data_IF_049084442376
#
_entry.id   IF_049084442376
#
_cell.length_a   1.000
_cell.length_b   1.000
_cell.length_c   1.000
_cell.angle_alpha   90.00
_cell.angle_beta   90.00
_cell.angle_gamma   90.00
#
_symmetry.space_group_name_H-M   'P 1'
#
loop_
_entity.id
_entity.type
_entity.pdbx_description
1 polymer ?
#
# COMPACT_ATOMS: atom_id res chain seq x y z
N UNK A 1 25.67 -7.37 17.66
CA UNK A 1 24.41 -8.40 17.36
C UNK A 1 24.19 -8.26 15.43
N UNK A 2 24.04 -9.48 15.30
CA UNK A 2 23.45 -10.06 13.41
C UNK A 2 21.77 -9.18 13.49
N UNK A 3 21.73 -8.66 12.31
CA UNK A 3 20.22 -7.89 12.29
C UNK A 3 19.54 -9.01 12.55
N UNK A 4 19.57 -10.60 12.43
CA UNK A 4 18.76 -11.79 12.38
C UNK A 4 18.65 -11.87 13.76
N UNK A 5 19.36 -11.84 14.38
CA UNK A 5 19.32 -11.79 15.91
C UNK A 5 18.52 -10.64 16.59
N UNK A 6 18.38 -9.68 16.19
CA UNK A 6 17.64 -8.46 16.61
C UNK A 6 16.23 -8.70 16.28
N UNK A 7 16.09 -9.32 15.26
CA UNK A 7 14.48 -9.43 14.58
C UNK A 7 14.20 -10.93 15.14
N UNK A 8 14.89 -11.93 15.53
CA UNK A 8 14.19 -13.03 16.40
C UNK A 8 13.38 -12.67 17.88
N UNK A 9 14.33 -11.61 18.03
CA UNK A 9 14.06 -10.97 19.81
C UNK A 9 12.80 -10.16 19.33
N UNK A 10 12.66 -9.37 18.88
CA UNK A 10 11.29 -8.39 18.45
C UNK A 10 10.14 -9.80 17.88
N UNK A 11 10.42 -10.00 17.01
CA UNK A 11 9.41 -11.25 16.93
C UNK A 11 8.39 -11.83 17.81
N UNK A 12 9.49 -12.40 18.98
CA UNK A 12 9.38 -13.14 20.16
C UNK A 12 8.87 -12.28 21.21
N UNK A 13 9.90 -11.12 21.76
CA UNK A 13 8.59 -10.12 22.23
C UNK A 13 7.30 -9.67 22.08
N UNK A 14 7.02 -9.81 20.41
CA UNK A 14 5.70 -9.35 19.53
C UNK A 14 4.75 -10.48 20.35
N UNK A 15 5.55 -11.80 19.96
CA UNK A 15 4.24 -12.68 20.83
C UNK A 15 4.37 -13.24 21.73
N UNK A 16 5.06 -12.93 22.52
CA UNK A 16 5.02 -12.89 24.14
C UNK A 16 3.67 -11.94 25.00
N UNK A 17 4.19 -10.78 24.33
CA UNK A 17 2.98 -9.24 24.28
C UNK A 17 1.86 -10.16 23.53
N UNK A 18 1.38 -10.74 22.70
CA UNK A 18 0.03 -10.76 22.11
C UNK A 18 -0.30 -12.01 22.80
N UNK A 19 0.55 -13.01 23.50
CA UNK A 19 -0.08 -13.96 24.50
C UNK A 19 -0.53 -13.62 25.94
N UNK A 20 0.25 -12.68 26.29
CA UNK A 20 0.16 -12.40 27.59
C UNK A 20 -1.01 -10.87 27.59
N UNK A 21 -1.19 -10.15 26.65
CA UNK A 21 -2.05 -9.30 26.60
C UNK A 21 -3.61 -9.21 26.80
N UNK A 22 -4.39 -8.14 27.82
CA UNK A 22 -5.21 -8.32 28.93
C UNK A 22 -6.13 -9.21 28.54
N UNK A 23 -6.35 -9.82 27.08
CA UNK A 23 -7.00 -11.05 26.87
C UNK A 23 -6.36 -11.87 26.08
N UNK A 24 -5.63 -13.06 26.73
CA UNK A 24 -4.37 -13.97 26.09
C UNK A 24 -4.81 -14.52 25.18
N UNK A 25 -4.24 -14.01 23.66
CA UNK A 25 -3.93 -14.58 22.05
C UNK A 25 -4.86 -13.50 21.93
N UNK A 26 -5.22 -12.38 21.84
CA UNK A 26 -6.01 -11.46 20.92
C UNK A 26 -5.67 -9.99 21.09
N UNK A 27 -4.71 -9.66 20.27
CA UNK A 27 -4.01 -8.72 19.66
C UNK A 27 -3.39 -8.73 18.07
N UNK A 28 -2.97 -7.08 17.66
CA UNK A 28 -2.07 -6.84 16.85
C UNK A 28 -1.08 -6.80 16.53
N UNK A 29 -0.34 -7.20 15.94
CA UNK A 29 1.40 -6.67 15.94
C UNK A 29 1.38 -5.81 14.56
N UNK A 30 1.45 -4.46 15.17
CA UNK A 30 1.93 -3.04 14.05
C UNK A 30 3.23 -3.14 13.50
N UNK A 31 3.87 -3.87 13.05
CA UNK A 31 5.64 -3.88 12.66
C UNK A 31 5.35 -3.42 11.23
N UNK A 32 6.46 -2.80 11.20
CA UNK A 32 6.80 -2.19 9.82
C UNK A 32 7.32 -3.09 8.46
N UNK A 33 6.96 -3.08 7.42
CA UNK A 33 7.24 -4.08 6.26
C UNK A 33 8.81 -4.63 6.10
N UNK A 34 9.07 -5.81 6.17
CA UNK A 34 10.40 -5.79 6.42
C UNK A 34 10.82 -6.38 8.08
N UNK A 35 10.06 -6.43 8.92
CA UNK A 35 10.30 -6.91 10.19
C UNK A 35 9.88 -8.59 10.25
N UNK A 36 8.90 -9.02 9.39
CA UNK A 36 8.70 -10.07 9.93
C UNK A 36 7.32 -10.87 10.04
N UNK A 37 6.34 -10.26 10.30
CA UNK A 37 5.38 -10.28 10.53
C UNK A 37 4.38 -11.74 10.29
N UNK A 38 4.60 -12.27 9.12
CA UNK A 38 4.32 -13.12 8.43
C UNK A 38 5.10 -14.73 9.13
N UNK A 39 6.26 -14.93 9.50
CA UNK A 39 6.62 -15.25 10.16
C UNK A 39 6.26 -15.34 11.94
N UNK A 40 6.16 -13.91 12.31
CA UNK A 40 5.22 -14.15 13.93
C UNK A 40 3.53 -15.09 13.49
N UNK A 41 2.90 -14.76 12.20
CA UNK A 41 1.89 -15.89 12.17
C UNK A 41 2.23 -17.22 12.01
N UNK A 42 3.66 -17.68 11.31
CA UNK A 42 3.70 -19.36 11.65
C UNK A 42 4.25 -19.40 13.41
N UNK A 43 4.81 -18.95 13.70
CA UNK A 43 5.47 -19.30 15.37
C UNK A 43 3.52 -19.30 16.18
N UNK A 44 2.88 -18.14 15.75
CA UNK A 44 1.48 -17.93 16.50
C UNK A 44 0.22 -19.72 15.97
N UNK A 45 0.74 -19.84 14.79
CA UNK A 45 0.11 -21.01 14.36
C UNK A 45 0.84 -22.03 15.59
N UNK A 46 2.07 -22.12 15.26
CA UNK A 46 2.83 -23.22 16.12
C UNK A 46 2.71 -23.30 17.63
N UNK A 47 2.77 -22.56 18.23
CA UNK A 47 2.03 -22.49 20.01
C UNK A 47 0.76 -22.70 19.70
N UNK A 48 -0.24 -22.34 18.92
CA UNK A 48 -1.84 -22.91 18.94
C UNK A 48 -1.53 -24.44 18.74
N UNK A 49 -1.49 -24.85 17.99
CA UNK A 49 -1.12 -26.34 17.77
C UNK A 49 -0.43 -27.50 19.05
N UNK A 50 0.57 -26.51 19.37
CA UNK A 50 1.42 -27.14 20.40
C UNK A 50 0.31 -27.21 22.00
N UNK A 51 -0.55 -25.94 21.99
CA UNK A 51 -1.23 -26.02 23.21
C UNK A 51 -3.00 -26.92 23.04
N UNK A 52 -3.40 -26.67 22.06
CA UNK A 52 -4.52 -27.29 21.50
C UNK A 52 -4.41 -28.63 21.03
N UNK A 53 -3.16 -29.31 20.58
CA UNK A 53 -3.32 -30.64 20.48
C UNK A 53 -3.89 -31.31 18.27
N UNK A 54 -4.03 -32.45 18.86
CA UNK A 54 -4.50 -33.03 17.42
C UNK A 54 -6.12 -32.37 16.81
N UNK A 55 -6.60 -31.21 17.34
CA UNK A 55 -8.13 -31.25 16.74
C UNK A 55 -8.29 -29.58 16.57
N UNK A 56 -6.76 -28.60 15.97
CA UNK A 56 -6.22 -27.72 16.14
C UNK A 56 -6.92 -26.66 14.82
N UNK A 57 -7.84 -25.87 15.14
CA UNK A 57 -8.33 -25.58 13.33
C UNK A 57 -7.63 -23.89 13.85
N UNK A 58 -7.11 -23.98 12.33
CA UNK A 58 -6.45 -22.33 11.84
C UNK A 58 -6.84 -21.67 11.15
N UNK A 59 -7.35 -20.44 11.23
CA UNK A 59 -8.23 -19.75 9.58
C UNK A 59 -6.94 -18.36 9.53
N UNK A 60 -6.60 -18.33 8.41
CA UNK A 60 -5.63 -17.63 7.67
C UNK A 60 -6.51 -16.45 7.32
N UNK A 61 -7.17 -15.58 7.24
CA UNK A 61 -7.53 -14.74 6.58
C UNK A 61 -6.57 -13.51 5.59
N UNK A 62 -6.61 -13.44 4.40
CA UNK A 62 -5.78 -12.57 3.53
C UNK A 62 -6.69 -11.55 2.82
N UNK A 63 -5.93 -10.52 2.07
CA UNK A 63 -5.90 -9.54 1.44
C UNK A 63 -6.52 -9.75 0.32
N UNK A 64 -5.54 -10.96 -0.62
CA UNK A 64 -6.31 -11.02 -1.70
C UNK A 64 -5.43 -12.69 -2.32
N UNK A 65 -5.62 -13.28 -3.29
CA UNK A 65 -5.66 -14.58 -3.63
C UNK A 65 -4.41 -15.33 -3.82
N UNK A 66 -3.25 -14.25 -4.14
CA UNK A 66 -2.05 -14.76 -4.32
C UNK A 66 -1.14 -14.57 -3.15
N UNK A 67 -1.42 -14.08 -1.96
CA UNK A 67 -1.18 -14.22 -0.54
C UNK A 67 -1.68 -15.28 -0.36
N UNK A 68 -3.16 -15.21 -0.33
CA UNK A 68 -4.26 -16.83 -0.25
C UNK A 68 -2.94 -17.98 -0.71
N UNK A 69 -2.90 -18.28 -2.14
CA UNK A 69 -2.22 -19.56 -2.93
C UNK A 69 -0.67 -19.59 -2.74
N UNK A 70 0.20 -18.77 -1.88
CA UNK A 70 1.48 -19.23 -2.15
C UNK A 70 1.95 -18.34 -0.98
N UNK A 71 1.94 -17.40 -0.98
CA UNK A 71 2.74 -16.66 0.33
C UNK A 71 2.56 -17.29 1.35
N UNK A 72 1.68 -17.52 2.12
CA UNK A 72 1.55 -18.37 3.53
C UNK A 72 2.26 -19.61 3.19
N UNK A 73 1.85 -20.47 2.46
CA UNK A 73 2.53 -22.12 2.54
C UNK A 73 3.92 -21.56 2.34
N UNK A 74 4.16 -21.03 1.28
CA UNK A 74 6.09 -21.04 1.39
C UNK A 74 6.72 -20.49 2.40
N UNK A 75 6.09 -19.85 3.32
CA UNK A 75 6.52 -19.23 4.87
C UNK A 75 6.47 -20.21 5.73
N UNK A 76 5.59 -21.15 5.52
CA UNK A 76 5.42 -22.16 6.77
C UNK A 76 6.33 -23.05 6.20
N UNK A 77 6.76 -23.41 4.52
CA UNK A 77 7.86 -24.14 4.33
C UNK A 77 9.21 -23.57 4.57
N UNK A 78 9.48 -22.27 4.64
CA UNK A 78 11.04 -22.00 5.02
C UNK A 78 11.10 -22.06 6.17
N UNK A 79 10.07 -21.78 7.47
CA UNK A 79 10.22 -22.02 8.40
C UNK A 79 10.10 -23.47 9.23
N UNK A 80 10.36 -25.01 8.26
CA UNK A 80 10.04 -25.98 9.00
C UNK A 80 8.64 -26.61 9.56
N UNK A 81 7.73 -25.68 8.71
CA UNK A 81 6.35 -25.77 9.72
C UNK A 81 4.96 -26.27 8.71
N UNK A 82 5.55 -26.83 7.77
CA UNK A 82 5.01 -27.03 6.63
C UNK A 82 3.74 -28.25 7.02
N UNK A 83 3.94 -29.16 7.84
CA UNK A 83 3.23 -30.30 8.48
C UNK A 83 2.09 -29.47 9.10
N UNK A 84 2.07 -28.27 9.88
CA UNK A 84 1.28 -27.30 10.52
C UNK A 84 0.53 -26.93 9.46
N UNK A 85 1.06 -26.33 8.54
CA UNK A 85 -0.19 -25.81 7.49
C UNK A 85 -0.74 -26.95 6.69
N UNK A 86 -0.22 -27.97 6.20
CA UNK A 86 -0.97 -28.76 5.48
C UNK A 86 -1.91 -29.79 6.40
N UNK A 87 -1.76 -29.35 7.59
CA UNK A 87 -3.46 -30.30 8.54
C UNK A 87 -4.15 -29.52 9.37
N UNK A 88 -3.31 -28.27 9.38
CA UNK A 88 -4.15 -27.53 10.13
C UNK A 88 -5.15 -25.70 10.34
N UNK A 89 -4.45 -25.75 8.84
CA UNK A 89 -4.51 -24.03 8.36
C UNK A 89 -5.68 -24.05 7.11
N UNK A 90 -6.49 -23.40 7.35
CA UNK A 90 -7.32 -22.72 6.52
C UNK A 90 -6.86 -21.48 5.98
N UNK A 91 -6.70 -21.34 4.53
CA UNK A 91 -5.89 -20.12 3.90
C UNK A 91 -7.16 -19.61 3.16
N UNK A 92 -7.70 -18.25 3.24
CA UNK A 92 -8.93 -17.67 2.85
C UNK A 92 -9.18 -16.08 2.38
N UNK A 93 -9.31 -15.64 1.37
CA UNK A 93 -9.89 -14.21 0.95
C UNK A 93 -10.76 -13.92 2.08
N UNK A 94 -10.91 -12.68 2.54
CA UNK A 94 -11.92 -12.14 3.38
C UNK A 94 -13.11 -11.82 2.49
N UNK A 95 -12.43 -11.54 1.28
CA UNK A 95 -13.84 -11.22 0.46
C UNK A 95 -14.85 -12.41 0.10
N UNK A 96 -14.41 -13.66 1.19
CA UNK A 96 -15.02 -15.11 0.79
C UNK A 96 -15.53 -15.24 2.24
N UNK A 97 -14.58 -15.11 3.21
CA UNK A 97 -14.91 -15.50 4.61
C UNK A 97 -15.98 -14.66 5.52
N UNK A 98 -16.17 -13.09 4.87
CA UNK A 98 -17.22 -12.20 5.61
C UNK A 98 -18.52 -13.15 5.24
N UNK A 99 -18.63 -13.53 4.73
CA UNK A 99 -20.03 -14.61 4.54
C UNK A 99 -20.30 -15.27 5.75
N UNK A 100 -19.40 -16.52 6.11
CA UNK A 100 -19.22 -17.23 6.87
C UNK A 100 -20.04 -16.65 8.05
N UNK A 101 -20.58 -17.85 8.55
CA UNK A 101 -21.68 -17.61 9.86
C UNK A 101 -21.51 -19.23 10.83
N UNK A 102 -21.25 -19.02 12.52
CA UNK A 102 -21.18 -19.89 13.06
C UNK A 102 -19.49 -20.50 13.25
N UNK A 103 -18.86 -20.28 12.59
CA UNK A 103 -17.84 -20.88 12.46
C UNK A 103 -16.89 -20.93 13.87
N UNK A 104 -16.14 -21.69 14.12
CA UNK A 104 -15.02 -21.82 15.66
C UNK A 104 -13.67 -22.49 15.10
N UNK A 105 -12.76 -21.38 15.64
CA UNK A 105 -11.37 -20.95 15.33
C UNK A 105 -10.86 -21.29 16.24
N UNK A 106 -9.91 -22.06 16.70
CA UNK A 106 -8.78 -21.97 17.99
C UNK A 106 -7.66 -20.54 17.59
N UNK A 107 -7.65 -20.30 16.60
CA UNK A 107 -6.67 -18.99 16.14
C UNK A 107 -7.13 -18.66 14.46
N UNK A 108 -7.64 -17.63 14.78
CA UNK A 108 -7.42 -16.44 13.49
C UNK A 108 -6.58 -15.61 13.66
N UNK A 109 -5.52 -15.49 12.46
CA UNK A 109 -4.50 -14.97 11.65
C UNK A 109 -5.24 -13.87 10.52
N UNK A 110 -5.27 -12.23 11.20
CA UNK A 110 -5.71 -11.53 10.30
C UNK A 110 -4.56 -11.04 9.65
N UNK A 111 -3.84 -11.38 8.28
CA UNK A 111 -2.86 -10.63 7.81
C UNK A 111 -3.55 -9.02 7.08
N UNK A 112 -2.41 -8.04 7.11
CA UNK A 112 -3.24 -6.94 6.40
C UNK A 112 -4.78 -6.39 7.48
N UNK A 113 -4.66 -6.74 8.90
CA UNK A 113 -5.95 -6.61 9.34
C UNK A 113 -6.55 -5.72 9.41
N UNK A 114 -5.75 -3.92 8.51
CA UNK A 114 -6.85 -3.10 8.81
C UNK A 114 -7.46 -3.09 7.00
N UNK A 115 -7.60 -4.08 6.66
CA UNK A 115 -8.26 -4.15 5.22
C UNK A 115 -9.88 -5.04 6.14
N UNK A 116 -10.09 -5.35 6.98
CA UNK A 116 -11.15 -6.02 7.62
C UNK A 116 -11.79 -4.87 8.75
N UNK A 117 -10.99 -4.08 9.15
CA UNK A 117 -11.93 -3.21 9.99
C UNK A 117 -12.51 -1.93 8.93
N UNK A 118 -13.55 -2.19 8.68
CA UNK A 118 -14.28 -1.91 7.86
C UNK A 118 -15.55 -2.31 7.79
N UNK A 119 -16.89 -1.97 7.86
CA UNK A 119 -17.83 -2.07 8.12
C UNK A 119 -18.64 -3.61 7.43
N UNK A 120 -18.40 -3.72 6.50
CA UNK A 120 -18.99 -4.93 5.58
C UNK A 120 -17.77 -6.14 5.97
N UNK A 121 -16.78 -5.88 6.49
CA UNK A 121 -15.70 -7.48 6.89
C UNK A 121 -15.36 -7.37 7.99
N UNK A 122 -15.94 -6.48 9.06
CA UNK A 122 -15.89 -6.84 10.43
C UNK A 122 -16.85 -7.90 11.05
N UNK A 123 -17.96 -7.79 10.12
CA UNK A 123 -18.91 -8.94 10.75
C UNK A 123 -18.46 -10.53 10.56
N UNK A 124 -17.69 -10.56 9.55
CA UNK A 124 -16.47 -11.90 10.19
C UNK A 124 -15.96 -12.25 11.52
N UNK A 125 -15.79 -10.89 12.37
CA UNK A 125 -15.84 -11.07 14.14
C UNK A 125 -16.82 -11.09 14.68
N UNK A 126 -17.85 -10.84 14.21
CA UNK A 126 -19.31 -10.90 14.90
C UNK A 126 -19.73 -12.19 15.08
N UNK A 127 -19.88 -12.88 13.83
CA UNK A 127 -21.17 -13.98 13.26
C UNK A 127 -20.40 -15.06 13.65
N UNK A 128 -18.74 -15.35 13.82
CA UNK A 128 -17.77 -16.31 13.92
C UNK A 128 -16.84 -16.32 15.39
N UNK A 129 -16.84 -17.77 16.03
CA UNK A 129 -16.20 -17.71 17.37
C UNK A 129 -14.81 -17.69 17.02
N UNK A 130 -13.55 -17.02 17.46
CA UNK A 130 -12.43 -16.93 17.54
C UNK A 130 -11.79 -17.27 18.90
N UNK A 131 -10.91 -18.51 19.00
CA UNK A 131 -10.25 -18.42 20.65
C UNK A 131 -9.25 -17.62 20.57
N UNK A 132 -8.25 -17.24 19.57
CA UNK A 132 -7.34 -16.40 19.60
C UNK A 132 -7.43 -15.59 17.96
N UNK A 133 -7.00 -14.30 17.93
CA UNK A 133 -7.29 -13.44 16.81
C UNK A 133 -5.53 -12.97 16.54
N UNK A 134 -4.95 -13.04 15.83
CA UNK A 134 -3.79 -12.19 15.25
C UNK A 134 -3.57 -11.61 14.40
N UNK A 135 -3.71 -9.97 14.83
CA UNK A 135 -3.82 -9.26 13.91
C UNK A 135 -2.34 -8.93 13.16
N UNK A 136 -2.18 -8.79 12.31
CA UNK A 136 -0.86 -8.14 11.47
C UNK A 136 -0.72 -7.27 10.69
N UNK A 137 0.00 -6.10 10.65
CA UNK A 137 -0.24 -4.82 9.82
C UNK A 137 1.04 -4.06 10.35
N UNK A 138 1.49 -3.38 8.83
CA UNK A 138 2.56 -2.55 9.02
C UNK A 138 2.12 -1.01 9.51
N UNK A 139 0.85 -0.74 8.72
CA UNK A 139 -0.49 0.65 9.35
C UNK A 139 -1.16 0.18 9.53
N UNK A 140 -2.00 0.70 10.84
CA UNK A 140 -3.58 1.19 11.25
C UNK A 140 -3.68 2.33 11.31
N UNK A 141 -5.13 2.68 10.67
CA UNK A 141 -5.65 4.26 10.41
C UNK A 141 -6.37 4.83 11.99
N UNK A 142 -5.88 5.83 12.42
CA UNK A 142 -6.28 5.95 13.96
C UNK A 142 -8.04 6.14 13.89
N UNK A 143 -8.45 6.26 13.30
CA UNK A 143 -10.02 6.55 13.06
C UNK A 143 -10.61 4.91 13.32
N UNK A 144 -9.39 3.96 12.95
CA UNK A 144 -10.02 2.50 12.52
C UNK A 144 -10.12 1.69 14.02
N UNK A 145 -8.88 2.54 15.36
CA UNK A 145 -8.70 1.79 16.31
C UNK A 145 -9.72 1.88 17.30
N UNK A 146 -10.97 2.00 17.38
CA UNK A 146 -12.34 1.66 17.96
C UNK A 146 -12.32 0.38 18.15
N UNK A 147 -13.14 0.08 16.51
CA UNK A 147 -13.31 -0.76 15.94
C UNK A 147 -12.32 -2.53 15.91
N UNK A 148 -10.59 -1.99 15.92
CA UNK A 148 -9.68 -3.31 15.94
C UNK A 148 -9.29 -3.09 17.45
N UNK A 149 -9.62 -2.50 18.76
CA UNK A 149 -9.84 -2.73 19.78
C UNK A 149 -10.93 -3.16 20.17
N UNK A 150 -11.82 -3.53 19.97
CA UNK A 150 -13.07 -4.65 20.10
C UNK A 150 -12.80 -6.18 20.12
N UNK A 151 -11.96 -6.57 18.89
CA UNK A 151 -11.32 -7.63 18.12
C UNK A 151 -9.80 -8.10 18.80
N UNK A 152 -8.83 -7.00 18.31
CA UNK A 152 -7.98 -7.54 18.48
C UNK A 152 -6.83 -6.07 18.26
N UNK A 153 -6.53 -5.54 20.11
CA UNK A 153 -5.87 -4.37 20.07
C UNK A 153 -4.57 -4.70 20.08
N UNK A 154 -3.53 -2.90 19.79
CA UNK A 154 -2.48 -3.12 19.03
C UNK A 154 -1.79 -3.64 20.53
N UNK A 155 -0.94 -4.83 20.41
CA UNK A 155 0.34 -5.14 21.75
C UNK A 155 1.52 -5.20 21.83
N UNK A 156 2.02 -4.56 19.86
CA UNK A 156 3.08 -4.42 19.78
C UNK A 156 3.20 -3.72 18.69
N UNK A 157 4.32 -2.60 19.29
CA UNK A 157 4.73 -2.00 17.70
C UNK A 157 6.00 -1.52 17.41
N UNK A 158 6.49 -1.61 15.48
CA UNK A 158 7.35 -1.34 15.65
C UNK A 158 7.22 -0.22 14.24
N UNK A 159 7.80 1.06 14.49
CA UNK A 159 7.71 2.00 13.25
C UNK A 159 8.59 1.66 12.33
N UNK A 160 8.90 2.22 11.23
CA UNK A 160 9.60 2.12 10.22
C UNK A 160 10.87 2.72 10.12
N UNK A 161 10.53 4.01 10.96
CA UNK A 161 12.52 4.47 11.82
C UNK A 161 12.70 3.44 12.61
N UNK A 162 12.31 3.00 13.50
CA UNK A 162 12.69 2.56 14.67
C UNK A 162 13.01 1.06 14.24
N UNK A 163 12.50 0.32 12.90
CA UNK A 163 12.94 -1.07 12.33
C UNK A 163 14.39 -0.19 11.36
N UNK A 164 14.06 0.92 10.90
CA UNK A 164 15.48 1.43 10.57
C UNK A 164 16.48 1.79 11.78
N UNK A 165 16.69 2.23 12.22
CA UNK A 165 17.61 2.52 13.50
C UNK A 165 17.78 1.01 14.26
N UNK A 166 17.15 -0.01 14.20
CA UNK A 166 17.45 -1.36 14.76
C UNK A 166 18.08 -2.02 13.75
N UNK A 167 18.39 -1.48 12.69
CA UNK A 167 19.02 -2.39 11.18
C UNK A 167 18.56 -3.44 10.54
N UNK A 168 17.17 -3.43 11.88
CA UNK A 168 16.03 -4.55 10.65
C UNK A 168 15.40 -4.61 9.19
N UNK A 169 15.74 -3.63 8.63
CA UNK A 169 15.56 -2.98 7.10
C UNK A 169 16.61 -2.08 6.93
N UNK A 170 16.94 -2.31 5.50
CA UNK A 170 18.03 -1.26 4.86
C UNK A 170 17.64 0.20 5.43
N UNK A 171 18.59 0.93 5.41
CA UNK A 171 18.60 2.48 5.44
C UNK A 171 17.96 2.58 4.67
N UNK A 172 17.23 3.82 4.41
CA UNK A 172 16.91 4.69 3.42
C UNK A 172 16.78 6.00 3.00
N UNK A 173 16.91 6.60 2.04
CA UNK A 173 16.41 8.00 2.12
C UNK A 173 15.66 8.57 1.17
N UNK A 174 14.30 9.10 1.96
CA UNK A 174 13.46 9.51 0.86
C UNK A 174 13.39 10.99 0.61
N UNK A 175 13.29 11.40 -0.88
CA UNK A 175 13.14 12.17 -1.32
C UNK A 175 12.15 13.23 -1.66
N UNK A 176 11.42 13.96 -1.68
CA UNK A 176 10.01 14.64 -2.06
C UNK A 176 10.72 15.34 -2.94
N UNK A 177 10.27 15.63 -4.02
CA UNK A 177 10.54 15.88 -5.19
C UNK A 177 9.65 16.65 -6.13
N UNK A 178 9.71 18.26 -6.03
CA UNK A 178 8.40 18.85 -6.59
C UNK A 178 8.85 19.38 -7.82
N UNK A 179 8.13 19.20 -9.09
CA UNK A 179 8.07 19.21 -10.53
C UNK A 179 7.20 20.46 -10.71
N UNK A 180 7.31 20.92 -12.15
CA UNK A 180 6.81 22.09 -12.21
C UNK A 180 5.67 21.55 -14.15
N UNK A 181 4.42 21.83 -13.71
CA UNK A 181 3.79 21.30 -15.28
C UNK A 181 3.97 21.93 -16.31
N UNK A 182 3.74 21.15 -17.45
CA UNK A 182 4.39 22.26 -19.09
C UNK A 182 3.42 23.73 -19.28
N UNK A 183 3.78 23.80 -19.89
CA UNK A 183 2.55 25.38 -20.11
C UNK A 183 1.25 25.27 -20.17
N UNK A 184 1.13 23.95 -21.52
CA UNK A 184 -0.42 23.51 -21.68
C UNK A 184 -1.35 22.97 -20.61
N UNK A 185 -0.49 21.98 -19.93
CA UNK A 185 -0.72 21.18 -18.82
C UNK A 185 -1.14 22.34 -17.37
N UNK A 186 -0.25 22.98 -17.76
CA UNK A 186 -0.45 24.23 -16.40
C UNK A 186 -1.82 25.08 -16.46
N UNK A 187 -2.49 25.54 -18.18
CA UNK A 187 -3.57 25.99 -18.43
C UNK A 187 -4.38 24.85 -18.27
N UNK A 188 -4.69 23.48 -18.65
CA UNK A 188 -5.61 22.47 -18.53
C UNK A 188 -5.65 22.52 -17.12
N UNK A 189 -4.99 22.31 -16.13
CA UNK A 189 -5.25 22.23 -14.49
C UNK A 189 -5.79 23.15 -14.26
N UNK A 190 -5.55 24.52 -14.27
CA UNK A 190 -6.29 25.27 -14.15
C UNK A 190 -7.46 25.25 -14.16
N UNK A 191 -7.69 25.25 -15.72
CA UNK A 191 -9.77 25.19 -15.98
C UNK A 191 -10.44 23.96 -14.81
N UNK A 192 -9.76 23.16 -14.92
CA UNK A 192 -10.01 21.69 -14.40
C UNK A 192 -10.32 22.25 -13.14
N UNK A 193 -9.41 22.38 -12.02
CA UNK A 193 -9.18 22.96 -10.77
C UNK A 193 -10.34 24.07 -10.64
N UNK A 194 -10.29 25.20 -11.13
CA UNK A 194 -11.48 26.38 -11.13
C UNK A 194 -12.96 26.23 -11.46
N UNK A 195 -13.01 24.90 -12.54
CA UNK A 195 -14.55 24.41 -12.53
C UNK A 195 -14.74 23.33 -11.22
N UNK A 196 -13.80 22.52 -10.62
CA UNK A 196 -13.92 21.67 -9.35
C UNK A 196 -14.33 22.57 -8.58
N UNK A 197 -13.20 23.92 -8.10
CA UNK A 197 -13.91 24.45 -7.42
C UNK A 197 -15.01 25.85 -7.33
N UNK A 198 -15.25 26.11 -8.68
CA UNK A 198 -17.09 26.55 -8.73
C UNK A 198 -18.19 25.74 -8.22
N UNK A 199 -17.73 24.29 -8.49
CA UNK A 199 -19.23 23.29 -8.19
C UNK A 199 -18.93 22.48 -6.88
N UNK A 200 -17.84 22.35 -6.57
CA UNK A 200 -17.97 21.57 -5.53
C UNK A 200 -18.53 22.14 -4.17
N UNK A 201 -18.54 23.48 -3.80
CA UNK A 201 -18.96 24.01 -2.59
C UNK A 201 -20.52 23.60 -2.74
N UNK A 202 -21.22 23.39 -3.53
CA UNK A 202 -22.47 23.12 -4.01
C UNK A 202 -23.44 21.61 -2.96
N UNK A 203 -22.20 20.58 -3.32
CA UNK A 203 -22.05 20.06 -2.27
C UNK A 203 -21.21 19.52 -0.75
N UNK A 204 -21.77 20.66 -0.52
CA UNK A 204 -21.12 20.96 1.01
C UNK A 204 -19.82 20.50 1.32
N UNK A 205 -18.81 20.79 -0.32
CA UNK A 205 -17.54 20.01 0.23
C UNK A 205 -17.25 18.24 0.34
N UNK A 206 -18.31 17.68 0.37
CA UNK A 206 -18.16 16.44 0.80
C UNK A 206 -18.42 15.88 -0.47
N UNK A 207 -17.41 14.52 -1.16
CA UNK A 207 -17.53 14.00 -2.27
C UNK A 207 -18.58 12.67 -1.97
N UNK A 208 -18.99 12.50 -1.16
CA UNK A 208 -20.03 11.66 -0.47
C UNK A 208 -21.66 11.74 -1.03
N UNK A 209 -21.44 13.47 -0.70
CA UNK A 209 -22.58 14.09 -1.04
C UNK A 209 -22.67 14.01 -2.54
N UNK A 210 -21.40 14.30 -2.95
CA UNK A 210 -21.93 14.97 -4.63
C UNK A 210 -21.76 13.32 -5.45
N UNK A 211 -21.13 12.28 -5.01
CA UNK A 211 -21.25 11.37 -5.72
C UNK A 211 -23.40 10.50 -5.33
N UNK A 212 -23.66 10.81 -4.20
CA UNK A 212 -25.53 10.43 -4.49
C UNK A 212 -26.02 11.61 -5.03
N UNK A 213 -25.68 12.80 -5.40
CA UNK A 213 -26.04 13.74 -6.13
C UNK A 213 -26.16 13.62 -7.64
N UNK A 214 -25.23 12.41 -7.90
CA UNK A 214 -25.29 11.44 -9.08
C UNK A 214 -26.91 11.02 -9.51
N UNK A 215 -27.44 10.55 -8.25
CA UNK A 215 -28.62 10.48 -8.52
C UNK A 215 -29.81 11.21 -8.73
N UNK A 216 -30.76 11.72 -10.00
CA UNK A 216 -31.13 13.23 -9.99
C UNK A 216 -32.37 13.24 -9.11
N UNK A 217 -32.99 12.10 -8.25
CA UNK A 217 -34.14 12.04 -7.61
C UNK A 217 -33.21 12.95 -6.00
N UNK A 218 -32.31 12.74 -5.74
CA UNK A 218 -31.39 12.82 -4.48
C UNK A 218 -30.93 14.21 -4.50
N UNK A 219 -30.57 14.36 -5.95
CA UNK A 219 -30.05 16.10 -5.92
C UNK A 219 -30.88 16.79 -6.08
N UNK A 220 -31.73 16.74 -6.90
CA UNK A 220 -33.24 17.55 -6.33
C UNK A 220 -33.91 17.79 -4.93
N UNK A 221 -33.71 16.74 -4.40
CA UNK A 221 -33.68 16.95 -3.18
C UNK A 221 -32.83 17.68 -2.05
N UNK A 222 -31.78 17.60 -2.75
CA UNK A 222 -29.90 17.82 -2.19
C UNK A 222 -30.22 19.87 -2.13
N UNK A 223 -30.82 19.96 -3.56
CA UNK A 223 -31.05 21.98 -4.18
C UNK A 223 -32.47 22.35 -3.32
N UNK A 224 -33.02 21.53 -3.17
CA UNK A 224 -34.58 22.63 -2.00
C UNK A 224 -34.29 22.58 -1.24
N UNK A 225 -33.71 21.42 -0.36
CA UNK A 225 -32.97 22.04 0.97
C UNK A 225 -32.07 23.05 0.78
N UNK A 226 -31.58 23.58 -0.42
CA UNK A 226 -30.57 24.35 0.12
C UNK A 226 -31.33 25.84 -0.98
N UNK A 227 -32.66 25.67 -0.98
CA UNK A 227 -33.06 26.79 -1.77
C UNK A 227 -33.02 26.81 -3.34
N UNK A 228 -32.41 26.20 -3.99
CA UNK A 228 -32.49 26.30 -5.10
C UNK A 228 -33.09 25.24 -5.91
N UNK A 229 -33.83 25.26 -7.11
CA UNK A 229 -34.87 24.37 -8.19
C UNK A 229 -33.68 23.62 -9.22
N UNK A 230 -34.01 22.33 -9.13
CA UNK A 230 -33.53 22.10 -10.04
C UNK A 230 -34.14 22.25 -12.19
N UNK A 231 -33.13 22.45 -12.55
CA UNK A 231 -33.23 23.26 -14.23
C UNK A 231 -32.20 22.59 -14.72
N UNK A 232 -32.46 23.18 -16.43
CA UNK A 232 -31.32 22.98 -17.75
C UNK A 232 -30.01 22.90 -17.18
N UNK A 233 -29.58 24.35 -16.39
CA UNK A 233 -28.58 24.82 -16.19
C UNK A 233 -27.67 23.46 -14.86
N UNK A 234 -28.33 23.17 -14.28
CA UNK A 234 -27.52 23.23 -12.66
C UNK A 234 -27.88 20.97 -12.92
N UNK A 235 -28.87 20.81 -13.76
CA UNK A 235 -28.65 19.33 -13.60
C UNK A 235 -27.62 18.44 -13.58
N UNK A 236 -26.81 19.18 -14.53
CA UNK A 236 -25.32 18.13 -14.84
C UNK A 236 -24.53 18.57 -13.98
N UNK A 237 -24.50 19.33 -13.27
CA UNK A 237 -23.21 19.87 -12.03
C UNK A 237 -22.73 18.59 -11.75
N UNK A 238 -23.67 17.87 -10.90
CA UNK A 238 -22.52 16.60 -10.18
C UNK A 238 -21.88 16.14 -11.05
N UNK A 239 -22.10 15.33 -12.42
CA UNK A 239 -21.62 15.11 -13.22
C UNK A 239 -20.39 15.91 -13.92
N UNK A 240 -20.39 17.26 -13.86
CA UNK A 240 -19.40 18.24 -14.11
C UNK A 240 -18.10 17.86 -13.07
N UNK A 241 -18.74 18.14 -11.88
CA UNK A 241 -17.71 18.35 -10.80
C UNK A 241 -16.81 16.86 -10.19
N UNK A 242 -17.55 15.95 -11.14
CA UNK A 242 -16.79 14.72 -11.10
C UNK A 242 -15.64 14.69 -11.83
N UNK A 243 -16.33 14.92 -13.13
CA UNK A 243 -15.33 15.17 -14.53
C UNK A 243 -13.81 16.24 -14.28
N UNK A 244 -14.53 17.50 -13.63
CA UNK A 244 -13.54 18.58 -13.36
C UNK A 244 -12.71 17.97 -12.28
N UNK A 245 -13.00 16.86 -11.09
CA UNK A 245 -12.08 15.65 -10.12
C UNK A 245 -11.64 15.18 -10.84
N UNK A 246 -11.77 14.51 -11.53
CA UNK A 246 -11.43 13.33 -12.32
C UNK A 246 -10.11 13.59 -13.35
N UNK A 247 -10.63 14.75 -14.36
CA UNK A 247 -9.42 15.37 -14.62
C UNK A 247 -8.38 15.96 -14.64
N UNK A 248 -8.77 16.62 -13.61
CA UNK A 248 -7.50 17.35 -12.66
C UNK A 248 -6.27 16.13 -11.92
N UNK A 249 -6.97 15.31 -11.75
CA UNK A 249 -6.07 14.10 -10.61
C UNK A 249 -5.37 13.33 -12.24
N UNK A 250 -6.30 13.41 -13.37
CA UNK A 250 -5.39 12.25 -14.29
C UNK A 250 -4.03 13.24 -15.12
N UNK A 251 -4.74 14.66 -15.03
CA UNK A 251 -3.67 15.78 -15.54
C UNK A 251 -2.11 15.71 -14.47
N UNK A 252 -2.32 15.47 -13.46
CA UNK A 252 -0.71 15.13 -12.55
C UNK A 252 -0.81 13.66 -12.12
N UNK A 253 -1.25 12.96 -12.69
CA UNK A 253 -0.97 11.68 -12.56
C UNK A 253 -0.13 11.31 -14.07
N UNK A 254 -0.13 11.75 -15.17
CA UNK A 254 0.09 11.52 -16.16
C UNK A 254 1.10 12.81 -17.05
N UNK A 255 1.17 13.82 -16.16
CA UNK A 255 2.64 14.52 -15.96
C UNK A 255 3.75 14.67 -16.78
N UNK A 256 4.13 15.24 -17.81
CA UNK A 256 5.15 15.29 -18.93
C UNK A 256 6.39 15.05 -18.08
N UNK A 257 6.04 16.27 -17.04
CA UNK A 257 7.69 16.53 -16.04
C UNK A 257 8.25 15.21 -15.44
N UNK A 258 6.64 14.49 -14.75
CA UNK A 258 7.00 13.20 -14.40
C UNK A 258 7.80 12.35 -14.75
N UNK A 259 7.87 12.24 -16.38
CA UNK A 259 8.28 11.05 -17.42
C UNK A 259 9.94 11.21 -17.55
N UNK A 260 9.84 12.76 -17.87
CA UNK A 260 11.04 13.30 -17.43
C UNK A 260 11.68 13.19 -16.47
N UNK A 261 11.23 13.04 -15.45
CA UNK A 261 11.99 13.13 -14.19
C UNK A 261 12.13 11.13 -13.87
N UNK A 262 11.63 10.93 -14.53
CA UNK A 262 11.66 9.32 -14.04
C UNK A 262 12.49 9.27 -14.88
N UNK A 263 12.88 8.94 -16.12
CA UNK A 263 14.16 8.70 -16.95
C UNK A 263 15.18 9.33 -16.81
N UNK A 264 15.44 10.21 -16.26
CA UNK A 264 16.71 11.00 -15.38
C UNK A 264 17.35 10.05 -14.51
N UNK A 265 16.08 9.81 -13.17
CA UNK A 265 16.79 8.89 -12.37
C UNK A 265 17.11 7.95 -12.57
N UNK A 266 16.22 7.71 -13.53
CA UNK A 266 17.00 6.27 -13.90
C UNK A 266 18.46 6.18 -14.75
N UNK A 267 18.28 6.97 -15.31
CA UNK A 267 20.19 7.75 -15.90
C UNK A 267 20.97 7.79 -15.03
N UNK A 268 20.81 8.40 -14.02
CA UNK A 268 21.43 8.64 -13.29
C UNK A 268 21.85 7.34 -12.35
N UNK A 269 21.03 6.40 -12.49
CA UNK A 269 21.05 5.03 -11.28
C UNK A 269 20.85 4.01 -12.41
N UNK A 270 22.14 3.49 -13.25
CA UNK A 270 21.65 2.84 -14.09
C UNK A 270 21.71 1.28 -13.74
N UNK A 271 22.57 1.28 -12.46
CA UNK A 271 23.14 -0.35 -11.71
C UNK A 271 21.58 -0.76 -10.74
N UNK A 272 21.08 0.41 -10.38
CA UNK A 272 19.66 -0.24 -9.02
C UNK A 272 18.61 -0.58 -9.79
N UNK A 273 18.47 -1.25 -9.08
CA UNK A 273 17.17 -2.16 -9.64
C UNK A 273 15.92 -1.24 -9.28
N UNK A 274 15.42 -1.12 -10.18
CA UNK A 274 14.23 0.18 -9.44
C UNK A 274 12.36 -0.09 -9.78
N UNK A 275 12.00 0.13 -8.80
CA UNK A 275 9.97 0.38 -8.87
C UNK A 275 9.72 1.24 -9.19
N UNK A 276 8.63 1.41 -10.27
CA UNK A 276 7.93 2.84 -10.82
C UNK A 276 6.79 2.59 -10.23
N UNK A 277 6.57 3.30 -9.45
CA UNK A 277 5.02 3.16 -9.18
C UNK A 277 4.23 4.49 -9.76
N UNK A 278 3.00 4.16 -10.17
CA UNK A 278 1.89 5.23 -10.85
C UNK A 278 1.05 4.88 -10.44
N UNK A 279 -0.38 5.88 -10.80
CA UNK A 279 -1.59 5.47 -10.32
C UNK A 279 -2.21 5.20 -11.61
N UNK A 280 -1.98 5.65 -12.37
CA UNK A 280 -2.69 5.19 -14.37
C UNK A 280 -1.87 4.37 -14.75
N UNK A 281 -2.49 3.24 -15.75
CA UNK A 281 -2.12 2.22 -16.74
C UNK A 281 -1.31 2.76 -17.64
N UNK A 282 -2.04 3.97 -18.40
CA UNK A 282 -1.17 4.68 -19.22
C UNK A 282 0.01 5.17 -18.90
N UNK A 283 0.20 5.94 -17.56
CA UNK A 283 1.47 6.12 -17.34
C UNK A 283 2.20 5.08 -17.16
N UNK A 284 2.02 4.16 -16.55
CA UNK A 284 3.08 2.98 -16.34
C UNK A 284 3.40 2.29 -18.01
N UNK A 285 3.09 2.37 -18.72
CA UNK A 285 3.10 2.25 -20.34
C UNK A 285 3.95 3.00 -21.21
N UNK A 286 3.90 4.62 -20.73
CA UNK A 286 4.80 5.70 -21.30
C UNK A 286 6.02 5.74 -20.86
N UNK A 287 6.08 5.17 -19.70
CA UNK A 287 7.48 4.29 -18.72
C UNK A 287 7.69 3.74 -19.31
N UNK A 288 7.49 2.51 -19.07
CA UNK A 288 8.13 1.48 -19.80
C UNK A 288 8.58 1.72 -21.62
N UNK A 289 7.48 2.18 -22.39
CA UNK A 289 8.51 2.73 -23.75
C UNK A 289 9.15 3.96 -23.95
N UNK A 290 9.25 4.66 -22.42
CA UNK A 290 10.68 5.75 -22.51
C UNK A 290 12.04 5.13 -22.17
N UNK A 291 11.89 3.97 -21.42
CA UNK A 291 12.75 3.67 -20.81
C UNK A 291 13.50 1.82 -21.74
N UNK A 292 12.95 1.73 -22.70
CA UNK A 292 12.76 0.45 -23.39
C UNK A 292 12.84 -0.93 -22.91
N UNK A 293 14.26 -1.33 -23.38
CA UNK A 293 14.41 -2.70 -22.70
C UNK A 293 15.05 -2.84 -21.87
N UNK A 294 14.70 -1.61 -21.25
CA UNK A 294 15.47 -2.08 -19.47
C UNK A 294 14.50 -1.84 -18.58
N UNK A 295 13.31 -1.67 -18.98
CA UNK A 295 12.06 -1.74 -18.12
C UNK A 295 10.64 -2.39 -18.57
N UNK A 296 10.23 -3.29 -17.66
CA UNK A 296 9.11 -3.80 -17.85
C UNK A 296 7.37 -3.07 -17.10
N UNK A 297 6.42 -3.58 -18.08
CA UNK A 297 5.37 -2.90 -17.22
C UNK A 297 4.68 -4.80 -16.58
N UNK A 298 4.39 -3.84 -15.49
CA UNK A 298 3.29 -5.06 -14.29
C UNK A 298 2.04 -4.21 -13.88
N UNK A 299 0.91 -4.46 -14.39
CA UNK A 299 -0.62 -3.85 -14.16
C UNK A 299 -1.88 -4.55 -14.49
N UNK A 300 -2.93 -4.64 -13.74
CA UNK A 300 -3.90 -5.76 -14.11
C UNK A 300 -4.28 -5.74 -15.68
N UNK A 301 -4.03 -4.62 -16.62
CA UNK A 301 -4.64 -5.36 -17.65
C UNK A 301 -3.73 -6.50 -18.54
N UNK A 302 -2.51 -6.56 -17.92
CA UNK A 302 -1.27 -7.82 -18.65
C UNK A 302 -2.33 -9.34 -17.81
N UNK A 303 -2.35 -10.26 -18.78
CA UNK A 303 -2.79 -11.40 -18.36
C UNK A 303 -1.61 -12.02 -17.38
N UNK A 304 -2.20 -13.02 -16.66
CA UNK A 304 -1.25 -13.86 -15.35
C UNK A 304 0.50 -14.24 -16.12
N UNK A 305 -0.20 -14.88 -17.21
CA UNK A 305 1.60 -15.22 -17.97
C UNK A 305 2.28 -13.97 -18.37
N UNK A 306 1.42 -13.04 -18.88
CA UNK A 306 2.77 -12.13 -18.78
C UNK A 306 2.84 -11.18 -17.88
N UNK A 307 2.58 -11.42 -16.58
CA UNK A 307 2.96 -10.28 -15.86
C UNK A 307 4.21 -11.46 -14.69
N UNK A 308 3.90 -12.53 -15.19
CA UNK A 308 5.33 -13.37 -13.99
C UNK A 308 6.02 -13.65 -14.81
N UNK A 309 6.03 -13.50 -16.58
CA UNK A 309 7.29 -13.69 -17.67
C UNK A 309 7.97 -12.16 -17.10
N UNK A 310 7.28 -10.74 -17.07
CA UNK A 310 7.65 -9.94 -16.93
C UNK A 310 8.68 -9.26 -15.44
N UNK A 311 7.91 -9.85 -14.42
CA UNK A 311 8.74 -10.88 -13.13
C UNK A 311 9.93 -11.52 -13.09
N UNK A 312 9.99 -12.36 -14.13
CA UNK A 312 10.87 -13.33 -14.04
C UNK A 312 12.40 -12.93 -14.86
N UNK A 313 11.82 -12.05 -16.17
CA UNK A 313 13.15 -10.96 -16.64
C UNK A 313 13.98 -9.66 -15.50
N UNK A 314 13.13 -9.37 -14.65
CA UNK A 314 13.32 -8.49 -13.69
C UNK A 314 14.68 -9.25 -12.78
N UNK A 315 13.94 -10.31 -12.35
CA UNK A 315 14.94 -11.48 -11.28
C UNK A 315 16.06 -12.13 -11.72
N UNK A 316 16.24 -12.06 -13.03
CA UNK A 316 17.21 -12.91 -13.92
C UNK A 316 18.56 -12.10 -14.39
N UNK A 317 19.17 -11.77 -13.45
CA UNK A 317 20.46 -10.87 -14.03
C UNK A 317 21.35 -11.34 -15.40
N UNK A 318 20.51 -12.23 -15.76
CA UNK A 318 21.37 -12.49 -17.40
C UNK A 318 20.85 -11.53 -18.29
N UNK A 319 19.42 -10.70 -17.99
CA UNK A 319 18.65 -9.73 -18.73
C UNK A 319 19.08 -8.36 -18.52
N UNK A 320 18.21 -7.19 -19.80
CA UNK A 320 18.89 -5.89 -19.08
C UNK A 320 18.10 -5.41 -18.46
N UNK A 321 16.63 -6.44 -18.37
CA UNK A 321 15.86 -5.71 -17.29
C UNK A 321 16.00 -4.99 -15.79
N UNK A 322 16.08 -3.75 -15.76
CA UNK A 322 16.43 -3.50 -14.69
C UNK A 322 15.50 -2.70 -13.64
N UNK A 323 14.30 -2.64 -13.97
CA UNK A 323 13.06 -1.73 -14.01
C UNK A 323 12.06 -2.03 -14.09
N UNK A 324 11.11 -2.20 -13.33
CA UNK A 324 9.50 -2.29 -13.87
C UNK A 324 8.96 -1.20 -12.83
N UNK A 325 7.59 -0.97 -14.18
CA UNK A 325 6.50 0.03 -13.78
C UNK A 325 5.45 -0.23 -13.60
N UNK A 326 4.71 -0.13 -12.87
CA UNK A 326 3.78 -0.55 -11.98
C UNK A 326 2.43 0.63 -11.84
N UNK A 327 1.18 -0.18 -12.21
CA UNK A 327 -0.22 0.83 -11.74
C UNK A 327 -0.90 -0.08 -10.76
N UNK A 328 -0.83 0.39 -9.34
CA UNK A 328 -1.57 -0.27 -8.70
C UNK A 328 -1.24 -1.67 -7.73
N UNK A 329 -0.59 -2.39 -8.73
CA UNK A 329 -0.45 -3.85 -8.72
C UNK A 329 0.12 -4.27 -8.14
N UNK A 330 1.66 -3.82 -7.46
CA UNK A 330 2.28 -4.20 -6.79
C UNK A 330 2.40 -3.62 -5.14
N UNK A 331 1.65 -3.30 -5.07
CA UNK A 331 1.04 -2.91 -3.64
C UNK A 331 1.44 -3.61 -2.71
N UNK A 332 0.88 -5.11 -2.92
CA UNK A 332 0.73 -6.27 -2.49
C UNK A 332 1.12 -7.67 -2.62
N UNK A 333 1.53 -8.06 -2.40
CA UNK A 333 1.79 -9.32 -2.50
C UNK A 333 2.91 -10.36 -3.48
N UNK A 334 3.29 -9.45 -4.26
CA UNK A 334 4.71 -9.69 -4.79
C UNK A 334 5.81 -9.50 -4.72
N UNK A 335 6.88 -10.53 -4.21
CA UNK A 335 8.41 -10.19 -3.67
C UNK A 335 9.25 -10.08 -4.89
N UNK A 336 9.91 -9.18 -4.85
CA UNK A 336 10.71 -8.88 -6.08
C UNK A 336 12.34 -8.54 -5.27
N UNK A 337 13.23 -9.46 -5.39
CA UNK A 337 14.45 -9.14 -4.34
C UNK A 337 15.43 -8.09 -5.40
N UNK A 338 16.36 -7.55 -4.37
CA UNK A 338 17.42 -6.43 -5.08
C UNK A 338 17.06 -5.38 -5.18
N UNK A 339 15.61 -5.46 -5.17
CA UNK A 339 15.23 -3.72 -5.28
C UNK A 339 15.95 -2.90 -4.27
N UNK A 340 16.51 -1.99 -5.08
CA UNK A 340 17.16 -0.55 -4.40
C UNK A 340 17.00 0.77 -4.69
N UNK A 341 16.10 0.74 -5.86
CA UNK A 341 15.45 1.93 -5.83
C UNK A 341 14.10 1.67 -5.92
N UNK A 342 13.05 2.99 -5.59
CA UNK A 342 11.40 3.42 -5.70
C UNK A 342 11.52 5.08 -6.66
N UNK A 343 10.70 4.48 -7.66
CA UNK A 343 10.13 6.41 -7.78
C UNK A 343 8.87 6.18 -7.87
N UNK A 344 7.81 6.95 -6.99
CA UNK A 344 6.83 6.79 -6.65
C UNK A 344 6.28 8.18 -7.29
N UNK A 345 5.87 8.12 -8.44
CA UNK A 345 5.78 9.13 -9.55
C UNK A 345 4.48 9.69 -9.66
N UNK A 346 3.32 8.94 -8.97
CA UNK A 346 1.97 9.35 -8.17
C UNK A 346 1.67 8.98 -7.28
N UNK A 347 1.49 10.04 -6.06
CA UNK A 347 1.32 9.68 -4.62
C UNK A 347 -0.27 9.69 -4.45
N UNK A 348 -0.68 9.21 -3.37
CA UNK A 348 -1.82 9.13 -2.72
C UNK A 348 -1.72 9.95 -1.18
N UNK A 349 -2.85 10.41 -1.05
CA UNK A 349 -2.79 10.82 0.70
C UNK A 349 -3.04 10.01 1.57
N UNK A 350 -2.95 8.56 1.59
CA UNK A 350 -2.59 7.63 2.20
C UNK A 350 -1.42 6.97 2.37
N UNK A 351 -1.18 7.45 3.68
CA UNK A 351 -0.32 7.14 4.64
C UNK A 351 0.56 5.48 4.07
N UNK A 352 -0.71 4.55 4.19
CA UNK A 352 -0.57 3.25 4.43
C UNK A 352 -0.02 3.05 2.96
N UNK A 353 -0.09 3.75 1.93
CA UNK A 353 0.36 3.33 0.48
C UNK A 353 1.77 3.61 0.65
N UNK A 354 2.25 4.49 1.45
CA UNK A 354 3.60 5.28 0.84
C UNK A 354 4.37 3.76 1.71
N UNK A 355 3.79 3.55 3.47
CA UNK A 355 4.48 2.59 3.75
C UNK A 355 4.80 1.39 3.21
N UNK A 356 4.13 0.67 2.36
CA UNK A 356 3.94 -0.68 1.66
C UNK A 356 4.84 -0.13 0.60
N UNK A 357 5.23 0.85 -0.33
CA UNK A 357 5.81 1.09 -0.89
C UNK A 357 7.38 0.89 -0.78
N UNK A 358 7.40 2.28 0.59
CA UNK A 358 8.79 2.24 0.79
C UNK A 358 9.39 0.57 1.54
N UNK A 359 8.44 -0.25 1.70
CA UNK A 359 8.63 -1.49 2.33
C UNK A 359 8.89 -2.54 1.25
N UNK A 360 8.61 -2.26 0.07
CA UNK A 360 9.28 -3.53 -1.34
C UNK A 360 10.86 -2.72 -1.38
N UNK A 361 10.80 -1.47 -0.93
CA UNK A 361 12.42 -1.64 -1.48
C UNK A 361 13.27 -1.69 -0.07
N UNK A 362 12.47 -1.45 1.26
CA UNK A 362 13.70 -1.13 2.23
C UNK A 362 14.11 -2.90 2.91
N UNK A 363 13.97 -3.63 2.13
CA UNK A 363 14.19 -5.06 2.55
C UNK A 363 15.50 -5.44 2.88
N UNK A 364 16.05 -6.27 4.16
CA UNK A 364 17.33 -6.24 4.61
C UNK A 364 18.26 -6.59 3.80
N UNK A 365 19.25 -6.03 3.35
CA UNK A 365 20.59 -6.39 2.96
C UNK A 365 21.54 -5.80 3.54
N UNK A 366 22.62 -6.57 3.88
CA UNK A 366 24.14 -6.24 3.84
C UNK A 366 24.33 -4.64 3.11
N UNK A 367 25.17 -4.10 3.81
CA UNK A 367 25.19 -2.87 2.98
C UNK A 367 24.50 -1.96 2.37
N UNK A 368 23.14 -2.34 1.83
CA UNK A 368 22.28 -2.14 1.21
C UNK A 368 21.46 -0.68 1.55
N UNK A 369 21.35 0.44 0.84
CA UNK A 369 20.86 2.05 1.17
C UNK A 369 19.87 2.13 -0.17
N UNK A 370 19.03 2.01 0.49
CA UNK A 370 17.71 2.44 -0.53
C UNK A 370 17.28 3.82 -1.00
N UNK A 371 17.22 4.23 -2.16
CA UNK A 371 16.89 5.31 -2.72
C UNK A 371 15.23 5.30 -2.78
N UNK A 372 14.33 6.56 -2.52
CA UNK A 372 13.14 6.68 -2.47
C UNK A 372 12.80 7.77 -3.13
N UNK A 373 12.51 8.58 -4.53
CA UNK A 373 11.98 9.21 -5.13
C UNK A 373 10.35 9.61 -4.87
N UNK A 374 9.59 10.46 -3.95
CA UNK A 374 8.18 10.62 -4.26
C UNK A 374 8.16 12.20 -4.74
N UNK A 375 7.54 12.27 -6.18
CA UNK A 375 7.60 12.92 -7.36
C UNK A 375 5.79 14.19 -7.11
N UNK A 376 6.34 14.84 -7.20
CA UNK A 376 4.85 16.19 -7.08
C UNK A 376 4.83 17.24 -7.66
N UNK A 377 3.86 17.25 -8.24
CA UNK A 377 3.56 18.71 -9.04
C UNK A 377 3.33 19.74 -7.74
N UNK A 378 4.45 20.99 -8.04
CA UNK A 378 4.48 22.05 -7.21
C UNK A 378 3.14 22.85 -7.47
N UNK A 379 2.83 23.47 -6.19
CA UNK A 379 0.95 24.20 -6.00
C UNK A 379 -0.02 23.92 -6.59
N UNK A 380 0.32 22.32 -6.52
CA UNK A 380 -1.21 21.73 -6.93
C UNK A 380 -1.63 20.59 -5.65
N UNK A 381 -2.74 20.35 -6.02
CA UNK A 381 -3.33 19.02 -4.54
C UNK A 381 -2.36 17.90 -4.58
N UNK A 382 -1.73 17.83 -5.13
CA UNK A 382 -0.57 16.12 -5.28
C UNK A 382 0.37 16.92 -4.19
N UNK A 383 0.56 17.99 -4.03
CA UNK A 383 1.65 18.46 -3.14
C UNK A 383 1.38 18.04 -1.30
N UNK A 384 0.13 18.38 -0.87
CA UNK A 384 -0.76 18.56 0.00
C UNK A 384 -1.24 16.46 0.08
N UNK A 385 -1.26 15.67 -0.93
CA UNK A 385 -1.30 14.75 -0.73
C UNK A 385 0.18 13.90 -0.19
N UNK A 386 1.10 14.60 -0.90
CA UNK A 386 2.16 13.89 -0.57
C UNK A 386 3.19 14.12 0.91
N UNK A 387 2.56 15.57 1.34
CA UNK A 387 3.00 15.89 2.40
C UNK A 387 2.73 15.22 3.71
N UNK A 388 0.97 15.14 3.27
CA UNK A 388 -0.32 13.68 4.17
C UNK A 388 0.52 12.27 4.46
N UNK A 389 0.83 11.86 3.03
CA UNK A 389 1.72 10.51 2.94
C UNK A 389 2.73 10.17 3.66
N UNK A 390 3.85 10.90 3.91
CA UNK A 390 4.93 11.40 4.62
C UNK A 390 4.93 11.57 6.18
N UNK A 391 3.77 11.95 6.77
CA UNK A 391 4.20 11.90 7.89
C UNK A 391 4.59 10.94 8.83
N UNK A 392 5.23 11.46 9.79
CA UNK A 392 6.12 10.06 10.63
C UNK A 392 7.30 9.97 9.49
N UNK A 393 7.80 10.16 8.38
CA UNK A 393 9.22 10.01 8.06
C UNK A 393 9.91 11.17 7.96
N UNK A 394 11.49 11.02 7.85
CA UNK A 394 12.52 11.67 7.74
C UNK A 394 12.49 11.93 6.11
N UNK A 395 12.08 13.15 5.26
CA UNK A 395 12.16 13.64 4.10
C UNK A 395 13.02 14.86 3.89
N UNK A 396 13.96 14.80 3.13
CA UNK A 396 14.30 15.27 2.01
C UNK A 396 13.78 15.81 0.95
N UNK A 397 13.59 17.09 1.33
CA UNK A 397 13.08 17.94 -0.36
C UNK A 397 14.23 18.70 -1.30
N UNK A 398 14.41 18.39 -2.33
CA UNK A 398 15.44 18.48 -3.28
C UNK A 398 14.79 18.52 -4.81
N UNK A 399 15.04 19.54 -5.19
CA UNK A 399 14.51 20.20 -6.58
C UNK A 399 15.97 19.09 -7.63
N UNK A 400 15.13 18.36 -8.66
CA UNK A 400 15.64 17.66 -9.25
C UNK A 400 17.12 18.19 -9.84
N UNK A 401 17.00 19.03 -10.56
CA UNK A 401 18.53 19.69 -11.40
C UNK A 401 19.41 19.66 -9.63
N UNK A 402 19.03 20.27 -8.50
CA UNK A 402 19.95 20.02 -7.23
C UNK A 402 20.44 18.67 -7.29
N UNK A 403 19.80 17.43 -7.39
CA UNK A 403 20.14 16.28 -7.09
C UNK A 403 20.97 15.68 -8.25
N UNK A 404 20.78 16.04 -9.65
CA UNK A 404 21.83 15.22 -10.18
C UNK A 404 22.73 16.07 -10.34
N UNK A 405 23.26 17.35 -9.68
CA UNK A 405 24.27 18.16 -9.59
C UNK A 405 25.14 17.90 -8.63
N UNK A 406 24.22 17.33 -7.59
CA UNK A 406 24.87 17.05 -5.76
C UNK A 406 25.87 15.64 -6.56
N UNK A 407 25.61 14.63 -7.06
CA UNK A 407 26.15 13.30 -7.59
C UNK A 407 27.18 13.44 -8.49
N UNK A 408 27.35 14.51 -9.14
CA UNK A 408 28.55 14.50 -10.42
C UNK A 408 29.90 15.38 -9.99
N UNK A 409 29.40 15.82 -8.41
CA UNK A 409 30.36 16.46 -7.51
C UNK A 409 31.38 15.34 -6.80
N UNK A 410 30.29 14.12 -6.33
CA UNK A 410 30.58 13.16 -5.48
C UNK A 410 31.24 11.66 -6.10
#
# INVERSE_FOLDING_TARGET
MKANDTKDQIQRRGLNKWWAYPVSGRGTLQYATGVGKTRCGVLAAALTVKQTGMNCKILILTPTETIRDRAWKEEFIKWGESAIFDKYVECICIQTAYKWVGQIYDLVIADEIHNYIAPEYFNFFGNNQSHKVLGLSAYIDPVKLPLLNAVAPICDRVTTHEASSLGLISSFTLYSVPLELTGQERIDYRKANQNFARLFPMFDKDLKIMYKCMTPSVYETHLNRKGHILDEENKTFPYQCNAAMTNRKKLLYNATAKLDAVKKLCDEHPERKTIIFSQTIDFANRVTEELGDTCVSFHSKLGKKARSANLDKLIDNRTNVTRISTAKALNEGVNVPDISMAIIASGTSKVKDLIQRIGRVVRWEEGKQALIFHLHIEGSQEEKWVSSSQMGHSVEVIKLGEYLLFRKDA
#
